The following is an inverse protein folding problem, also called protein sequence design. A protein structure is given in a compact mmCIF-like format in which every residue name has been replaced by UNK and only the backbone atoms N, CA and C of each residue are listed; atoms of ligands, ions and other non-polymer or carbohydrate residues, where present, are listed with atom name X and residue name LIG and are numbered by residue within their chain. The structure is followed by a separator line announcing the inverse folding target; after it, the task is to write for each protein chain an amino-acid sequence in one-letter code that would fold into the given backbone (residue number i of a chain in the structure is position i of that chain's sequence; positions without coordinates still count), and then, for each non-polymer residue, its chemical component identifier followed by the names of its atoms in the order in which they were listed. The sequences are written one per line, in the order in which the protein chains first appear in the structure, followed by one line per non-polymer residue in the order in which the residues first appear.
data_IF_857119394626
#
_entry.id   IF_857119394626
#
_cell.length_a   1.000
_cell.length_b   1.000
_cell.length_c   1.000
_cell.angle_alpha   90.00
_cell.angle_beta   90.00
_cell.angle_gamma   90.00
#
_symmetry.space_group_name_H-M   'P 1'
#
loop_
_entity.id
_entity.type
_entity.pdbx_description
1 polymer ?
#
# COMPACT_ATOMS: atom_id res chain seq x y z
N UNK A 1 -42.55 13.18 -42.98
CA UNK A 1 -42.34 12.53 -43.24
C UNK A 1 -40.47 12.98 -43.52
N UNK A 2 -39.89 12.78 -42.36
CA UNK A 2 -38.42 12.63 -42.34
C UNK A 2 -37.77 12.39 -41.14
N UNK A 3 -36.80 11.71 -41.32
CA UNK A 3 -36.14 10.58 -39.89
C UNK A 3 -35.28 11.32 -39.20
N UNK A 4 -35.29 10.69 -37.87
CA UNK A 4 -34.17 10.95 -36.42
C UNK A 4 -32.99 10.97 -37.16
N UNK A 5 -32.63 11.19 -36.44
CA UNK A 5 -31.18 10.77 -35.85
C UNK A 5 -30.84 10.82 -34.14
N UNK A 6 -31.10 9.54 -33.47
CA UNK A 6 -30.63 9.00 -31.84
C UNK A 6 -29.29 10.07 -31.53
N UNK A 7 -29.27 10.80 -30.58
CA UNK A 7 -27.94 11.07 -29.64
C UNK A 7 -27.85 9.94 -28.58
N UNK A 8 -27.25 9.63 -28.69
CA UNK A 8 -26.49 8.30 -27.95
C UNK A 8 -25.49 9.34 -26.83
N UNK A 9 -26.53 9.46 -25.95
CA UNK A 9 -25.95 10.14 -24.61
C UNK A 9 -25.05 8.50 -23.58
N UNK A 10 -23.63 8.07 -24.22
CA UNK A 10 -22.97 7.61 -23.84
C UNK A 10 -21.23 7.88 -23.62
N UNK A 11 -20.91 8.57 -22.46
CA UNK A 11 -19.49 8.67 -22.53
C UNK A 11 -19.47 9.71 -21.30
N UNK A 12 -18.97 9.81 -20.11
CA UNK A 12 -18.26 9.93 -19.16
C UNK A 12 -18.61 9.51 -17.73
N UNK A 13 -18.18 8.29 -17.33
CA UNK A 13 -17.89 7.92 -15.83
C UNK A 13 -16.73 7.03 -15.87
N UNK A 14 -15.64 8.05 -15.54
CA UNK A 14 -14.49 7.49 -15.34
C UNK A 14 -13.42 8.44 -14.61
N UNK A 15 -13.12 8.02 -13.80
CA UNK A 15 -12.11 9.15 -12.77
C UNK A 15 -12.91 9.87 -11.27
N UNK A 16 -13.43 8.78 -10.33
CA UNK A 16 -13.00 9.14 -8.71
C UNK A 16 -12.62 8.22 -7.76
N UNK A 17 -11.55 7.67 -8.55
CA UNK A 17 -10.82 7.41 -7.21
C UNK A 17 -9.43 7.34 -7.39
N UNK A 18 -9.17 8.57 -6.81
CA UNK A 18 -7.69 9.19 -6.61
C UNK A 18 -7.49 9.22 -4.75
N UNK A 19 -6.79 8.66 -4.36
CA UNK A 19 -6.98 8.60 -2.68
C UNK A 19 -6.14 9.64 -2.50
N UNK A 20 -6.50 11.37 -1.56
CA UNK A 20 -5.06 11.82 -1.37
C UNK A 20 -4.56 10.95 0.00
N UNK A 21 -3.32 10.35 -0.02
CA UNK A 21 -2.98 9.70 0.89
C UNK A 21 -2.29 10.81 1.84
N UNK A 22 -2.72 11.94 2.67
CA UNK A 22 -2.35 12.92 3.11
C UNK A 22 -1.61 12.11 4.50
N UNK A 23 -0.17 12.72 4.73
CA UNK A 23 0.28 12.95 6.22
C UNK A 23 -0.12 14.00 6.31
N UNK A 24 -0.28 13.81 7.94
CA UNK A 24 -0.48 14.86 8.88
C UNK A 24 0.72 15.22 9.48
N UNK A 25 1.54 16.42 9.38
CA UNK A 25 3.18 16.90 9.87
C UNK A 25 3.45 16.40 11.21
N UNK A 26 2.23 16.58 12.07
CA UNK A 26 2.34 16.33 13.46
C UNK A 26 2.75 15.32 14.05
N UNK A 27 4.20 15.05 13.66
CA UNK A 27 5.16 14.03 14.75
C UNK A 27 5.47 14.57 15.57
N UNK A 28 4.52 14.42 16.58
CA UNK A 28 4.67 14.49 18.38
C UNK A 28 5.79 13.25 18.92
N UNK A 29 7.04 13.79 19.12
CA UNK A 29 8.08 12.68 19.71
C UNK A 29 7.90 12.43 21.70
N UNK A 30 6.71 12.26 22.03
CA UNK A 30 6.65 11.88 23.35
C UNK A 30 5.28 11.52 23.91
N UNK A 31 4.15 11.25 23.35
CA UNK A 31 3.12 10.39 24.07
C UNK A 31 2.37 9.21 23.50
N UNK A 32 2.11 8.04 23.71
CA UNK A 32 1.12 7.18 23.25
C UNK A 32 -0.10 7.63 22.83
N UNK A 33 -0.47 8.57 22.71
CA UNK A 33 -2.08 8.55 22.36
C UNK A 33 -1.40 9.99 21.41
N UNK A 34 -2.02 10.09 19.70
CA UNK A 34 -2.51 10.61 19.43
C UNK A 34 -3.82 11.53 19.10
N UNK A 35 -4.08 12.58 20.01
CA UNK A 35 -5.51 13.30 19.38
C UNK A 35 -4.77 14.52 18.27
N UNK A 36 -5.14 14.87 17.08
CA UNK A 36 -4.95 15.85 16.71
C UNK A 36 -6.19 16.75 15.99
N UNK A 37 -6.60 18.26 16.57
CA UNK A 37 -7.89 18.74 16.03
C UNK A 37 -6.98 19.52 14.60
N UNK A 38 -8.25 19.18 13.46
CA UNK A 38 -7.92 20.19 12.55
C UNK A 38 -9.29 20.13 11.68
N UNK A 39 -9.90 21.83 12.16
CA UNK A 39 -11.34 22.25 11.72
C UNK A 39 -12.17 21.15 11.17
N UNK A 40 -12.98 20.67 12.02
CA UNK A 40 -14.57 20.07 12.22
C UNK A 40 -15.33 21.50 12.17
N UNK A 41 -15.68 21.40 11.25
CA UNK A 41 -17.17 22.35 11.32
C UNK A 41 -17.94 21.50 11.59
N UNK A 42 -18.56 21.79 12.97
CA UNK A 42 -18.97 20.83 13.98
C UNK A 42 -21.08 21.76 14.34
N UNK A 43 -21.92 20.91 13.51
CA UNK A 43 -23.11 20.99 13.26
C UNK A 43 -23.49 20.71 14.58
N UNK A 44 -24.29 21.11 16.22
CA UNK A 44 -24.28 20.77 17.11
C UNK A 44 -25.36 19.86 17.40
N UNK A 45 -25.86 18.57 16.69
CA UNK A 45 -27.22 17.43 16.51
C UNK A 45 -27.25 16.72 16.23
N UNK A 46 -26.12 15.57 16.55
CA UNK A 46 -26.63 14.27 16.35
C UNK A 46 -25.67 13.18 16.99
N UNK A 47 -26.50 12.19 17.38
CA UNK A 47 -25.19 11.37 18.29
C UNK A 47 -24.84 10.10 17.59
N UNK A 48 -23.81 9.78 17.96
CA UNK A 48 -22.82 8.66 17.80
C UNK A 48 -23.31 7.65 16.52
N UNK A 49 -22.04 8.02 15.25
CA UNK A 49 -21.39 6.89 14.60
C UNK A 49 -20.43 7.67 13.88
N UNK A 50 -19.65 7.56 13.84
CA UNK A 50 -18.43 8.42 12.81
C UNK A 50 -18.35 7.16 11.82
N UNK A 51 -19.19 8.08 10.62
CA UNK A 51 -18.70 7.78 9.09
C UNK A 51 -17.67 8.04 8.79
N UNK A 52 -16.12 7.46 8.95
CA UNK A 52 -14.92 7.81 8.53
C UNK A 52 -15.22 7.93 6.40
N UNK A 53 -14.94 8.88 5.74
CA UNK A 53 -14.82 9.02 4.82
C UNK A 53 -13.89 7.84 4.29
N UNK A 54 -14.15 7.54 2.89
CA UNK A 54 -14.02 6.77 2.47
C UNK A 54 -12.74 6.68 1.93
N UNK A 55 -12.59 8.57 1.81
CA UNK A 55 -11.09 8.41 1.40
C UNK A 55 -9.71 8.73 1.98
N UNK A 56 -9.91 8.16 3.57
CA UNK A 56 -8.76 8.40 4.24
C UNK A 56 -8.93 7.03 4.92
N UNK A 57 -6.96 6.37 4.57
CA UNK A 57 -6.61 5.56 5.41
C UNK A 57 -5.91 5.56 6.84
N UNK A 58 -6.13 5.73 7.73
CA UNK A 58 -5.97 5.47 9.06
C UNK A 58 -4.79 4.13 9.39
N UNK A 59 -3.28 4.55 9.07
CA UNK A 59 -2.41 3.29 9.26
C UNK A 59 -1.87 3.40 11.16
N UNK A 60 -1.89 2.58 11.79
CA UNK A 60 -2.09 2.83 12.87
C UNK A 60 -0.38 1.71 13.41
N UNK A 61 0.95 2.13 13.69
CA UNK A 61 1.69 1.47 13.99
C UNK A 61 2.59 1.56 14.98
N UNK A 62 3.12 0.68 15.74
CA UNK A 62 4.01 0.71 16.98
C UNK A 62 5.06 2.13 16.81
N UNK A 63 5.68 1.99 17.85
CA UNK A 63 7.15 3.07 17.48
C UNK A 63 7.88 2.61 16.35
N UNK A 64 8.50 3.31 15.48
CA UNK A 64 9.25 3.00 14.58
C UNK A 64 9.97 3.76 14.78
N UNK A 65 11.43 3.23 15.52
CA UNK A 65 12.32 4.07 16.02
C UNK A 65 13.51 4.35 14.18
N UNK A 66 13.21 4.07 13.52
CA UNK A 66 14.16 3.87 12.36
C UNK A 66 13.40 4.80 11.24
N UNK A 67 12.33 5.39 11.50
CA UNK A 67 11.25 6.06 10.14
C UNK A 67 11.10 5.56 9.10
N UNK A 68 11.47 4.06 8.30
CA UNK A 68 11.03 3.28 7.69
C UNK A 68 9.70 3.63 6.92
N UNK A 69 8.81 2.81 8.05
CA UNK A 69 7.07 3.27 8.07
C UNK A 69 6.80 4.68 7.12
N UNK A 70 7.16 5.54 7.81
CA UNK A 70 7.00 7.18 6.81
C UNK A 70 7.34 7.34 5.83
N UNK A 71 8.96 6.35 5.34
CA UNK A 71 9.26 6.34 3.88
C UNK A 71 8.64 5.68 2.72
N UNK A 72 7.98 4.23 3.69
CA UNK A 72 7.38 3.42 2.98
C UNK A 72 5.64 4.39 2.43
N UNK A 73 5.19 4.67 3.56
CA UNK A 73 3.69 5.53 3.07
C UNK A 73 4.35 6.30 2.00
N UNK A 74 5.38 7.19 2.19
CA UNK A 74 5.61 8.56 1.11
C UNK A 74 5.96 8.08 -0.24
N UNK A 75 6.67 6.48 -0.27
CA UNK A 75 6.69 6.00 -1.59
C UNK A 75 5.70 5.31 -1.96
N UNK A 76 4.67 5.10 -1.56
CA UNK A 76 3.23 4.51 -1.87
C UNK A 76 2.23 5.34 -2.05
N UNK A 77 2.24 6.37 -1.58
CA UNK A 77 1.73 7.98 -2.08
C UNK A 77 2.15 8.31 -3.77
N UNK A 78 3.72 8.53 -3.80
CA UNK A 78 4.19 9.05 -5.17
C UNK A 78 3.68 7.78 -6.12
N UNK A 79 3.84 6.49 -5.80
CA UNK A 79 3.49 4.91 -6.71
C UNK A 79 1.98 5.64 -6.73
N UNK A 80 1.21 6.04 -6.06
CA UNK A 80 -0.32 5.65 -6.74
C UNK A 80 -0.22 6.83 -7.70
N UNK A 81 0.69 8.01 -7.85
CA UNK A 81 0.43 9.03 -8.43
C UNK A 81 0.33 9.00 -9.82
N UNK A 82 1.26 7.54 -10.73
CA UNK A 82 1.83 6.79 -11.33
C UNK A 82 0.75 6.72 -12.69
N UNK A 83 0.45 7.15 -13.80
CA UNK A 83 -0.59 7.79 -14.24
C UNK A 83 -0.16 6.75 -15.57
N UNK A 84 -1.24 5.56 -16.16
CA UNK A 84 -0.39 4.88 -17.27
C UNK A 84 0.11 5.04 -18.41
N UNK A 85 1.60 4.18 -18.51
CA UNK A 85 2.16 4.42 -19.95
C UNK A 85 3.79 5.02 -18.77
N UNK A 86 3.96 4.82 -17.42
CA UNK A 86 4.59 5.58 -17.31
C UNK A 86 6.12 5.16 -17.09
N UNK A 87 6.24 3.84 -17.34
CA UNK A 87 7.53 2.96 -17.80
C UNK A 87 7.46 3.44 -19.42
N UNK A 88 7.27 3.53 -20.18
CA UNK A 88 6.63 4.07 -22.18
C UNK A 88 6.59 2.45 -22.31
N UNK A 89 6.01 1.34 -21.92
CA UNK A 89 6.24 -0.09 -22.12
C UNK A 89 4.77 -0.31 -22.17
N UNK A 90 3.72 0.60 -21.45
CA UNK A 90 2.05 0.35 -21.66
C UNK A 90 1.48 -0.05 -20.22
N UNK A 91 2.59 -0.17 -19.37
CA UNK A 91 2.30 -0.25 -17.56
C UNK A 91 1.15 1.18 -17.13
N UNK A 92 0.02 -0.03 -16.44
CA UNK A 92 -0.86 0.61 -15.67
C UNK A 92 -0.56 1.54 -14.80
N UNK A 93 -1.56 2.43 -14.03
CA UNK A 93 -1.27 2.58 -13.14
C UNK A 93 -1.91 2.26 -12.06
N UNK A 94 -1.39 3.00 -10.76
CA UNK A 94 -0.91 1.31 -10.07
C UNK A 94 -2.62 1.74 -8.87
N UNK A 95 -3.08 0.17 -8.97
CA UNK A 95 -4.63 0.13 -8.51
C UNK A 95 -4.71 0.06 -7.06
N UNK A 96 -6.22 0.57 -6.83
CA UNK A 96 -6.50 0.94 -5.40
C UNK A 96 -6.34 0.03 -4.40
N UNK A 97 -6.74 -1.02 -4.71
CA UNK A 97 -6.62 -2.82 -3.97
C UNK A 97 -5.27 -2.84 -3.70
N UNK A 98 -4.40 -2.91 -4.51
CA UNK A 98 -2.52 -3.10 -4.31
C UNK A 98 -2.05 -2.05 -3.25
N UNK A 99 -3.12 -0.73 -3.39
CA UNK A 99 -2.21 -0.02 -1.87
C UNK A 99 -2.46 -0.14 -0.59
N UNK A 100 -4.05 -0.38 -0.40
CA UNK A 100 -4.74 -1.20 0.59
C UNK A 100 -3.85 -2.32 1.32
N UNK A 101 -3.74 -2.94 0.33
CA UNK A 101 -2.81 -4.40 0.43
C UNK A 101 -1.68 -3.99 1.21
N UNK A 102 -1.04 -2.83 0.11
CA UNK A 102 0.77 -2.79 0.44
C UNK A 102 0.71 -2.07 2.13
N UNK A 103 -0.43 -1.53 2.48
CA UNK A 103 -0.73 -0.51 4.00
C UNK A 103 -0.88 -1.63 4.97
N UNK A 104 -1.84 -2.88 4.54
CA UNK A 104 -1.67 -3.83 5.57
C UNK A 104 -0.34 -4.26 5.68
N UNK A 105 0.72 -4.62 4.42
CA UNK A 105 1.82 -5.33 4.71
C UNK A 105 2.11 -4.63 5.66
N UNK A 106 2.65 -3.36 5.25
CA UNK A 106 2.92 -2.44 5.88
C UNK A 106 3.04 -2.69 8.02
N UNK A 107 1.77 -2.33 7.90
CA UNK A 107 1.06 -2.94 9.63
C UNK A 107 1.11 -4.26 9.88
N UNK A 108 1.37 -5.07 8.82
CA UNK A 108 1.50 -6.65 9.65
C UNK A 108 3.26 -6.41 10.03
N UNK A 109 4.05 -6.30 9.25
CA UNK A 109 5.59 -6.07 9.46
C UNK A 109 5.93 -4.80 9.74
N UNK A 110 5.69 -4.31 10.61
CA UNK A 110 6.46 -2.49 11.32
C UNK A 110 6.85 -3.27 12.55
N UNK A 111 8.25 -3.67 12.59
CA UNK A 111 9.06 -3.79 13.70
C UNK A 111 10.42 -3.11 13.64
N UNK A 112 10.91 -3.01 15.07
CA UNK A 112 12.12 -2.06 14.90
C UNK A 112 13.23 -3.01 14.26
N UNK A 113 12.83 -4.20 14.54
CA UNK A 113 14.47 -4.98 14.00
C UNK A 113 14.10 -5.76 12.27
N UNK A 114 12.90 -4.69 11.52
CA UNK A 114 12.99 -5.30 10.36
C UNK A 114 13.64 -4.35 9.19
N UNK A 115 14.01 -5.01 8.33
CA UNK A 115 15.21 -4.51 7.01
C UNK A 115 14.22 -3.48 5.97
N UNK A 116 14.62 -2.39 5.48
CA UNK A 116 13.40 -1.62 5.12
C UNK A 116 13.58 -2.17 3.97
N UNK A 117 12.18 -2.25 2.90
CA UNK A 117 11.86 -3.24 1.62
C UNK A 117 12.22 -1.74 0.65
N UNK A 118 12.69 -1.94 -0.38
CA UNK A 118 12.19 -1.61 -1.60
C UNK A 118 11.03 -1.70 -2.64
N UNK A 119 10.28 -0.53 -2.51
CA UNK A 119 8.99 -0.93 -2.81
C UNK A 119 8.73 -0.14 -4.05
N UNK A 120 8.69 -1.18 -5.18
CA UNK A 120 8.76 -0.84 -7.00
C UNK A 120 7.67 -1.17 -7.34
N UNK A 121 6.57 -0.37 -8.23
CA UNK A 121 5.56 -0.42 -9.37
C UNK A 121 5.55 -1.52 -10.14
N UNK A 122 5.00 -2.76 -10.45
CA UNK A 122 4.39 -3.48 -11.34
C UNK A 122 4.10 -2.60 -13.05
N UNK A 123 3.81 -3.45 -13.55
CA UNK A 123 3.60 -2.76 -15.01
C UNK A 123 2.31 -3.24 -15.11
N UNK A 124 1.46 -4.42 -14.74
CA UNK A 124 0.31 -5.20 -14.57
C UNK A 124 -0.58 -4.03 -13.48
N UNK A 125 -0.19 -2.80 -12.84
CA UNK A 125 -0.85 -2.14 -11.48
C UNK A 125 -0.62 -2.22 -10.00
N UNK A 126 0.33 -3.66 -10.14
CA UNK A 126 0.52 -3.98 -8.91
C UNK A 126 1.94 -3.10 -7.98
N UNK A 127 2.25 -3.67 -7.24
CA UNK A 127 2.84 -2.90 -6.32
C UNK A 127 3.92 -4.46 -5.45
N UNK A 128 5.44 -4.44 -5.58
CA UNK A 128 6.31 -5.63 -4.82
C UNK A 128 7.02 -5.15 -3.55
N UNK A 129 7.50 -5.61 -2.37
CA UNK A 129 8.24 -5.06 -1.71
C UNK A 129 9.30 -5.87 -2.16
N UNK A 130 10.64 -5.22 -2.28
CA UNK A 130 11.92 -6.39 -1.97
C UNK A 130 12.76 -6.32 -1.46
N UNK A 131 13.37 -7.09 -0.40
CA UNK A 131 14.05 -7.28 0.54
C UNK A 131 15.75 -8.31 -0.26
N UNK A 132 16.49 -7.53 -0.32
CA UNK A 132 17.67 -7.98 -1.08
C UNK A 132 19.16 -8.30 0.27
N UNK A 133 19.36 -9.25 0.61
CA UNK A 133 20.59 -9.38 1.47
C UNK A 133 21.70 -10.41 0.93
N UNK A 134 22.97 -10.62 1.15
CA UNK A 134 24.17 -11.57 0.33
C UNK A 134 23.61 -12.78 0.94
N UNK A 135 22.53 -13.08 1.42
CA UNK A 135 21.96 -15.03 1.28
C UNK A 135 20.75 -15.19 1.46
N UNK A 136 20.11 -14.15 1.83
CA UNK A 136 18.82 -14.21 0.82
C UNK A 136 17.77 -13.10 0.39
N UNK A 137 16.84 -13.65 -0.05
CA UNK A 137 16.16 -12.45 -1.49
C UNK A 137 14.71 -12.74 -1.06
N UNK A 138 13.58 -11.77 -0.79
CA UNK A 138 12.33 -12.02 -0.05
C UNK A 138 11.81 -11.28 -1.15
N UNK A 139 10.65 -11.50 -1.98
CA UNK A 139 9.66 -10.39 -2.69
C UNK A 139 8.48 -11.03 -2.09
N UNK A 140 7.63 -9.93 -1.95
CA UNK A 140 6.30 -9.83 -1.69
C UNK A 140 5.49 -8.85 -2.95
N UNK A 141 4.86 -9.89 -4.23
CA UNK A 141 4.55 -9.07 -4.96
C UNK A 141 2.96 -9.13 -4.25
N UNK A 142 2.38 -7.93 -4.43
CA UNK A 142 0.47 -7.50 -4.68
C UNK A 142 0.17 -6.98 -5.89
N UNK A 143 -0.90 -8.17 -6.24
CA UNK A 143 -1.05 -7.66 -7.38
C UNK A 143 -2.48 -6.90 -7.34
N UNK A 144 -2.99 -6.61 -8.75
CA UNK A 144 -4.16 -5.07 -9.11
C UNK A 144 -5.04 -5.47 -8.11
N UNK A 145 -5.54 -6.72 -7.74
CA UNK A 145 -6.73 -7.23 -6.75
C UNK A 145 -6.61 -7.27 -5.60
N UNK A 146 -5.61 -7.33 -5.32
CA UNK A 146 -4.94 -6.89 -3.88
C UNK A 146 -4.69 -8.91 -3.36
N UNK A 147 -4.70 -9.66 -4.17
CA UNK A 147 -3.85 -10.85 -3.74
C UNK A 147 -2.65 -10.29 -3.53
N UNK A 148 -1.73 -10.92 -2.98
CA UNK A 148 -0.35 -11.16 -2.32
C UNK A 148 -0.05 -12.72 -2.94
N UNK A 149 1.59 -12.34 -3.19
CA UNK A 149 1.95 -13.91 -3.42
C UNK A 149 3.74 -13.25 -2.68
N UNK A 150 4.35 -14.74 -2.28
CA UNK A 150 5.62 -14.67 -1.90
C UNK A 150 6.64 -14.80 -2.60
N UNK A 151 7.46 -14.76 -2.80
CA UNK A 151 9.00 -15.46 -3.15
C UNK A 151 10.08 -15.60 -2.35
N UNK A 152 10.99 -16.41 -1.97
CA UNK A 152 11.91 -16.46 -1.05
C UNK A 152 12.93 -17.33 -1.79
N UNK A 153 13.93 -16.96 -1.19
CA UNK A 153 15.18 -17.96 -1.98
C UNK A 153 16.50 -17.17 -1.03
N UNK A 154 17.35 -18.63 -0.82
CA UNK A 154 18.24 -18.70 0.68
C UNK A 154 19.58 -19.44 -0.24
N UNK A 155 20.88 -18.49 -0.44
CA UNK A 155 21.82 -19.46 -0.88
C UNK A 155 23.23 -19.91 0.27
N UNK A 156 22.05 -20.95 0.86
CA UNK A 156 22.46 -22.31 1.39
C UNK A 156 23.30 -23.04 0.55
N UNK A 157 23.93 -24.19 0.99
CA UNK A 157 24.63 -25.09 0.08
C UNK A 157 23.35 -27.17 0.72
N UNK A 158 22.66 -27.00 -0.24
CA UNK A 158 22.05 -26.59 -1.26
C UNK A 158 21.25 -25.11 -0.85
N UNK A 159 21.11 -24.32 -1.91
CA UNK A 159 20.02 -23.40 -2.10
C UNK A 159 18.90 -23.52 -2.34
N UNK A 160 17.96 -22.82 -1.58
CA UNK A 160 16.74 -23.52 -1.21
C UNK A 160 15.49 -22.08 -1.42
N UNK A 161 14.64 -22.30 -2.50
CA UNK A 161 13.43 -21.52 -2.86
C UNK A 161 12.00 -22.16 -2.55
N UNK A 162 11.29 -20.75 -2.08
CA UNK A 162 10.18 -21.17 -1.90
C UNK A 162 8.90 -20.09 -2.71
N UNK A 163 7.97 -20.46 -3.70
CA UNK A 163 7.15 -19.75 -3.66
C UNK A 163 5.66 -20.06 -3.22
N UNK A 164 4.37 -19.13 -2.97
CA UNK A 164 3.53 -19.62 -2.53
C UNK A 164 2.23 -18.25 -2.19
N UNK A 165 1.13 -18.44 -2.54
CA UNK A 165 0.19 -17.36 -2.00
C UNK A 165 -0.03 -17.19 -0.48
N UNK A 166 -0.53 -16.08 -0.79
CA UNK A 166 -0.94 -15.13 0.86
C UNK A 166 -1.97 -15.11 1.87
N UNK A 167 -2.37 -16.36 1.69
CA UNK A 167 -3.82 -16.59 2.57
C UNK A 167 -2.91 -16.98 3.84
N UNK A 168 -1.63 -17.57 4.05
CA UNK A 168 -0.78 -17.82 4.87
C UNK A 168 0.07 -16.60 5.54
N UNK A 169 0.43 -15.78 4.66
CA UNK A 169 1.01 -14.77 4.64
C UNK A 169 1.26 -14.05 6.65
N UNK A 170 0.55 -13.56 7.06
CA UNK A 170 1.07 -12.71 8.22
C UNK A 170 2.17 -13.20 9.45
N UNK A 171 1.74 -14.88 9.11
CA UNK A 171 2.55 -16.04 10.17
C UNK A 171 4.19 -15.54 9.11
N UNK A 172 4.20 -16.31 8.03
CA UNK A 172 5.17 -16.28 7.19
C UNK A 172 5.97 -15.23 6.96
N UNK A 173 5.55 -14.25 6.87
CA UNK A 173 6.53 -13.20 6.48
C UNK A 173 6.75 -12.66 7.49
N UNK A 174 6.12 -12.65 8.80
CA UNK A 174 7.02 -11.90 10.12
C UNK A 174 8.25 -13.01 10.19
N UNK A 175 8.30 -14.20 10.51
CA UNK A 175 9.04 -15.14 10.11
C UNK A 175 10.68 -14.74 9.35
N UNK A 176 10.00 -14.63 7.88
CA UNK A 176 10.67 -14.86 6.61
C UNK A 176 11.97 -13.18 6.67
N UNK A 177 11.15 -11.95 7.25
CA UNK A 177 11.18 -10.93 7.55
C UNK A 177 12.16 -10.76 8.36
N UNK A 178 11.79 -11.28 9.48
CA UNK A 178 12.92 -11.23 10.92
C UNK A 178 14.08 -12.21 10.37
N UNK A 179 14.21 -13.33 10.29
CA UNK A 179 15.27 -14.02 9.02
C UNK A 179 16.48 -13.18 8.75
N UNK A 180 15.73 -11.96 7.86
CA UNK A 180 17.14 -11.55 7.28
C UNK A 180 18.12 -10.49 8.28
N UNK A 181 17.67 -10.79 9.32
CA UNK A 181 18.81 -9.79 10.06
C UNK A 181 19.61 -10.82 10.89
#
# INVERSE_FOLDING_TARGET
MTRLPTSSIAGRQARANRLPIALSDDWDYGNNEIQAWGTVSYHPQSPAIGYANPDVVIVRVQADPTGWVGRAIARLSKLSELQDNWDSYGAKSIERNAVLMALNLIRAIHNAHVLEPTIVPLANGGIQFEWHTPQKDLEVSISPNGQASIYFEHAGNPPTTSEGDVSDLLGQIQALVRSLG
#
